data_IF_344381785587
#
_entry.id   IF_344381785587
#
_cell.length_a   1.000
_cell.length_b   1.000
_cell.length_c   1.000
_cell.angle_alpha   90.00
_cell.angle_beta   90.00
_cell.angle_gamma   90.00
#
_symmetry.space_group_name_H-M   'P 1'
#
loop_
_entity.id
_entity.type
_entity.pdbx_description
1 polymer ?
#
# COMPACT_ATOMS: atom_id res chain seq x y z
N UNK A 1 43.88 -46.30 -30.99
CA UNK A 1 43.40 -45.91 -29.73
C UNK A 1 43.36 -45.23 -29.36
N UNK A 2 41.87 -44.30 -29.84
CA UNK A 2 41.95 -42.52 -29.89
C UNK A 2 41.12 -42.05 -28.42
N UNK A 3 41.19 -41.71 -27.73
CA UNK A 3 41.15 -40.94 -26.46
C UNK A 3 39.75 -39.55 -26.93
N UNK A 4 38.78 -40.01 -26.85
CA UNK A 4 37.37 -39.25 -27.04
C UNK A 4 37.39 -38.37 -25.51
N UNK A 5 37.96 -37.40 -25.22
CA UNK A 5 37.74 -36.49 -24.83
C UNK A 5 36.38 -36.09 -24.36
N UNK A 6 35.65 -36.93 -23.42
CA UNK A 6 34.45 -36.24 -23.30
C UNK A 6 33.99 -34.89 -22.97
N UNK A 7 33.53 -33.92 -23.46
CA UNK A 7 33.08 -32.86 -23.47
C UNK A 7 31.63 -32.48 -22.55
N UNK A 8 32.64 -31.81 -21.16
CA UNK A 8 31.43 -31.68 -20.25
C UNK A 8 30.53 -30.46 -20.36
N UNK A 9 28.87 -30.95 -20.53
CA UNK A 9 28.04 -29.93 -20.70
C UNK A 9 28.26 -29.27 -19.90
N UNK A 10 28.54 -27.53 -20.01
CA UNK A 10 28.13 -26.65 -19.23
C UNK A 10 26.65 -26.82 -18.69
N UNK A 11 26.45 -27.33 -17.24
CA UNK A 11 25.63 -26.76 -16.69
C UNK A 11 25.41 -25.37 -16.66
N UNK A 12 24.43 -24.76 -17.03
CA UNK A 12 23.85 -23.27 -16.71
C UNK A 12 23.97 -23.46 -15.40
N UNK A 13 24.41 -22.51 -14.71
CA UNK A 13 24.12 -22.20 -13.04
C UNK A 13 22.97 -21.93 -13.08
N UNK A 14 21.94 -22.25 -12.73
CA UNK A 14 20.53 -22.15 -11.89
C UNK A 14 20.37 -20.37 -11.77
N UNK A 15 20.22 -19.80 -12.16
CA UNK A 15 19.79 -18.31 -11.43
C UNK A 15 19.46 -18.40 -10.09
N UNK A 16 20.50 -17.65 -9.59
CA UNK A 16 20.42 -17.62 -7.85
C UNK A 16 19.23 -16.69 -7.79
N UNK A 17 18.71 -15.68 -8.50
CA UNK A 17 17.16 -15.18 -8.10
C UNK A 17 15.96 -15.92 -8.08
N UNK A 18 15.72 -16.80 -9.42
CA UNK A 18 15.16 -18.15 -9.32
C UNK A 18 14.92 -18.89 -8.17
N UNK A 19 16.38 -19.40 -7.70
CA UNK A 19 16.61 -20.08 -6.61
C UNK A 19 15.81 -19.81 -5.17
N UNK A 20 16.52 -18.41 -4.99
CA UNK A 20 15.79 -17.35 -4.11
C UNK A 20 14.31 -17.75 -4.11
N UNK A 21 13.35 -17.27 -5.35
CA UNK A 21 12.14 -17.28 -5.11
C UNK A 21 11.20 -18.95 -4.92
N UNK A 22 11.89 -19.43 -5.85
CA UNK A 22 11.25 -21.30 -5.48
C UNK A 22 11.80 -21.66 -3.83
N UNK A 23 13.23 -21.08 -3.32
CA UNK A 23 13.10 -21.62 -1.69
C UNK A 23 12.06 -21.22 -1.02
N UNK A 24 11.52 -19.53 -1.14
CA UNK A 24 10.61 -18.96 -1.01
C UNK A 24 8.94 -19.53 -0.68
N UNK A 25 8.95 -20.55 -2.27
CA UNK A 25 7.61 -20.98 -2.74
C UNK A 25 7.95 -22.74 -2.37
N UNK A 26 8.76 -23.38 -1.70
CA UNK A 26 9.09 -24.73 -1.30
C UNK A 26 7.93 -25.33 -0.58
N UNK A 27 6.67 -24.35 0.14
CA UNK A 27 5.72 -24.85 0.31
C UNK A 27 4.99 -24.08 0.36
N UNK A 28 3.50 -24.54 0.01
CA UNK A 28 2.29 -23.64 0.19
C UNK A 28 2.36 -22.97 1.61
N UNK A 29 3.13 -23.34 2.66
CA UNK A 29 3.00 -22.57 4.44
C UNK A 29 3.78 -21.44 3.98
N UNK A 30 5.35 -22.31 3.09
CA UNK A 30 6.09 -21.35 3.19
C UNK A 30 5.65 -19.80 2.35
N UNK A 31 5.10 -20.27 1.26
CA UNK A 31 4.60 -18.86 0.49
C UNK A 31 3.91 -18.13 1.21
N UNK A 32 2.60 -18.83 2.04
CA UNK A 32 1.57 -17.90 2.34
C UNK A 32 2.26 -17.07 3.25
N UNK A 33 3.07 -17.67 4.33
CA UNK A 33 3.37 -17.24 5.56
C UNK A 33 4.21 -15.43 5.25
N UNK A 34 5.19 -15.91 4.01
CA UNK A 34 5.87 -15.03 2.92
C UNK A 34 4.82 -14.15 3.28
N UNK A 35 3.91 -14.26 2.12
CA UNK A 35 2.54 -13.41 1.32
C UNK A 35 1.91 -12.57 2.98
N UNK A 36 1.69 -13.15 3.67
CA UNK A 36 1.16 -12.44 4.90
C UNK A 36 1.58 -11.20 5.34
N UNK A 37 3.29 -12.06 5.88
CA UNK A 37 4.35 -10.83 6.43
C UNK A 37 4.44 -9.95 5.27
N UNK A 38 4.61 -9.86 3.79
CA UNK A 38 4.59 -8.92 2.82
C UNK A 38 3.74 -7.83 2.83
N UNK A 39 2.50 -8.39 3.27
CA UNK A 39 1.19 -7.14 3.51
C UNK A 39 1.09 -6.69 4.69
N UNK A 40 1.47 -7.21 5.83
CA UNK A 40 2.41 -6.50 6.82
C UNK A 40 2.63 -5.23 6.88
N UNK A 41 4.06 -5.52 6.26
CA UNK A 41 5.18 -4.49 6.02
C UNK A 41 4.40 -3.46 5.24
N UNK A 42 3.78 -3.79 4.18
CA UNK A 42 3.18 -2.85 3.45
C UNK A 42 2.38 -1.59 4.10
N UNK A 43 1.21 -2.64 4.87
CA UNK A 43 0.88 -1.79 5.84
C UNK A 43 1.37 -0.62 6.59
N UNK A 44 2.05 -1.39 6.97
CA UNK A 44 3.24 -0.91 8.20
C UNK A 44 4.03 0.06 7.40
N UNK A 45 4.27 0.44 6.20
CA UNK A 45 4.77 1.67 5.52
C UNK A 45 3.68 1.97 4.63
N UNK A 46 2.74 2.37 5.57
CA UNK A 46 1.34 3.44 5.14
C UNK A 46 1.11 2.71 3.20
N UNK A 47 1.40 1.92 3.00
CA UNK A 47 1.13 1.43 1.50
C UNK A 47 2.07 2.59 0.61
N UNK A 48 2.98 2.42 1.14
CA UNK A 48 4.49 2.92 0.53
C UNK A 48 4.93 2.12 -0.89
N UNK A 49 4.81 1.93 -1.63
CA UNK A 49 5.28 0.29 -2.40
C UNK A 49 7.02 0.32 -2.55
N UNK A 50 7.43 1.25 -2.90
CA UNK A 50 9.08 1.54 -2.67
C UNK A 50 9.42 1.27 -1.32
N UNK A 51 8.98 1.88 -0.63
CA UNK A 51 9.70 1.62 0.86
C UNK A 51 9.25 0.18 1.96
N UNK A 52 8.30 -0.33 1.24
CA UNK A 52 7.73 -1.69 1.37
C UNK A 52 8.59 -3.31 0.56
N UNK A 53 8.82 -2.27 -0.62
CA UNK A 53 10.03 -3.56 -1.21
C UNK A 53 11.09 -3.49 -1.00
N UNK A 54 11.90 -2.46 -0.43
CA UNK A 54 13.41 -2.13 0.17
C UNK A 54 13.33 -2.68 1.83
N UNK A 55 12.17 -3.09 2.11
CA UNK A 55 12.16 -3.92 3.81
C UNK A 55 12.29 -5.27 3.71
N UNK A 56 11.03 -5.44 2.85
CA UNK A 56 10.72 -6.84 2.17
C UNK A 56 11.81 -7.42 1.77
N UNK A 57 12.82 -6.67 1.22
CA UNK A 57 13.96 -7.36 0.02
C UNK A 57 15.39 -7.73 1.54
N UNK A 58 14.78 -6.68 2.82
CA UNK A 58 15.95 -6.82 3.37
C UNK A 58 15.78 -7.84 4.52
N UNK A 59 13.70 -7.95 4.76
CA UNK A 59 13.68 -9.12 5.68
C UNK A 59 13.86 -10.51 5.31
N UNK A 60 13.73 -10.74 3.40
CA UNK A 60 14.38 -11.74 2.85
C UNK A 60 15.67 -12.00 2.69
N UNK A 61 16.31 -11.16 2.38
CA UNK A 61 18.19 -11.47 2.38
C UNK A 61 18.39 -11.42 4.02
N UNK A 62 17.93 -11.51 5.12
CA UNK A 62 18.19 -11.74 5.96
C UNK A 62 17.55 -13.08 6.63
N UNK A 63 16.68 -13.81 6.53
CA UNK A 63 15.94 -14.72 6.62
C UNK A 63 17.42 -15.70 5.71
N UNK A 64 17.45 -15.35 4.43
CA UNK A 64 18.29 -16.36 3.66
C UNK A 64 19.72 -16.47 3.98
N UNK A 65 20.23 -15.12 4.45
CA UNK A 65 21.54 -15.22 5.32
C UNK A 65 21.47 -16.02 6.83
N UNK A 66 20.11 -16.28 7.51
CA UNK A 66 20.32 -16.81 8.54
C UNK A 66 19.84 -18.10 8.86
N UNK A 67 19.02 -18.45 7.30
CA UNK A 67 19.09 -19.86 7.08
C UNK A 67 20.25 -20.89 6.56
N UNK A 68 20.19 -21.62 8.05
CA UNK A 68 20.84 -22.53 8.12
C UNK A 68 21.45 -23.90 6.92
N UNK A 69 22.16 -25.29 7.38
CA UNK A 69 22.26 -25.91 5.70
C UNK A 69 20.39 -27.00 6.38
N UNK A 70 20.31 -26.73 5.28
CA UNK A 70 18.68 -27.26 5.29
C UNK A 70 18.82 -29.07 5.47
N UNK A 71 18.18 -29.89 6.04
CA UNK A 71 18.40 -31.29 6.31
C UNK A 71 17.74 -31.71 4.94
N UNK A 72 18.20 -32.21 3.60
CA UNK A 72 17.81 -33.25 2.65
C UNK A 72 16.54 -34.16 2.99
N UNK A 73 15.50 -33.44 2.61
CA UNK A 73 14.02 -34.38 2.73
C UNK A 73 13.30 -34.16 3.74
N UNK A 74 12.12 -33.68 2.65
CA UNK A 74 10.48 -34.03 4.23
C UNK A 74 9.42 -32.98 4.37
N UNK A 75 9.07 -32.48 3.23
CA UNK A 75 7.19 -31.94 3.47
C UNK A 75 7.13 -32.59 1.89
N UNK A 76 5.71 -32.62 2.62
CA UNK A 76 4.73 -33.20 1.67
C UNK A 76 4.31 -31.95 0.89
N UNK A 77 4.02 -32.55 -0.68
CA UNK A 77 3.60 -31.65 -2.16
C UNK A 77 2.67 -31.06 -1.94
N UNK A 78 2.05 -29.98 -2.33
CA UNK A 78 1.00 -29.39 -2.92
C UNK A 78 0.80 -28.99 -4.40
N UNK A 79 -0.07 -30.03 -4.70
CA UNK A 79 -0.83 -30.14 -6.08
C UNK A 79 -1.20 -28.59 -6.61
N UNK A 80 -0.59 -28.07 -6.96
CA UNK A 80 -0.46 -27.06 -7.93
C UNK A 80 0.48 -26.25 -8.52
N UNK A 81 0.39 -25.44 -9.62
CA UNK A 81 1.55 -25.44 -10.49
C UNK A 81 2.57 -24.28 -10.18
N UNK A 82 3.56 -25.12 -9.78
CA UNK A 82 4.68 -24.56 -9.41
C UNK A 82 5.22 -24.44 -11.12
N UNK A 83 6.06 -23.44 -10.65
CA UNK A 83 6.80 -23.15 -11.92
C UNK A 83 7.69 -24.30 -12.95
N UNK A 84 6.77 -24.89 -14.47
CA UNK A 84 7.21 -25.77 -14.72
C UNK A 84 8.89 -25.97 -14.84
N UNK A 85 9.34 -26.60 -13.98
CA UNK A 85 11.01 -26.62 -13.96
C UNK A 85 11.68 -26.58 -12.56
N UNK A 86 10.76 -26.40 -11.35
CA UNK A 86 11.43 -25.85 -10.39
C UNK A 86 11.39 -27.49 -9.72
N UNK A 87 13.24 -27.95 -9.37
CA UNK A 87 13.64 -29.32 -9.23
C UNK A 87 12.98 -28.84 -7.39
N UNK A 88 12.86 -30.45 -7.45
CA UNK A 88 11.85 -30.63 -6.16
C UNK A 88 12.85 -30.68 -4.65
N UNK A 89 14.19 -30.54 -4.45
CA UNK A 89 14.33 -29.39 -3.46
C UNK A 89 15.10 -28.20 -3.86
N UNK A 90 14.05 -27.35 -3.49
CA UNK A 90 14.03 -25.37 -3.40
C UNK A 90 15.01 -25.35 -2.52
N UNK A 91 16.90 -25.63 -2.35
CA UNK A 91 17.87 -25.20 -1.60
C UNK A 91 18.25 -23.81 -1.33
N UNK A 92 18.27 -23.13 -0.78
CA UNK A 92 18.68 -21.54 -0.12
C UNK A 92 20.26 -21.97 -1.40
N UNK A 93 20.56 -20.99 -1.92
CA UNK A 93 21.64 -20.46 -2.92
C UNK A 93 23.12 -20.44 -1.61
N UNK A 94 24.20 -21.05 -2.00
CA UNK A 94 25.12 -20.63 -0.97
C UNK A 94 25.37 -19.05 -0.65
N UNK A 95 25.95 -18.94 0.06
CA UNK A 95 26.23 -17.29 0.83
C UNK A 95 26.82 -16.49 -0.48
N UNK A 96 28.36 -17.02 -1.54
CA UNK A 96 28.96 -16.84 -2.37
C UNK A 96 27.41 -16.08 -3.80
N UNK A 97 26.90 -16.70 -3.90
CA UNK A 97 25.72 -16.75 -4.37
C UNK A 97 24.55 -15.56 -4.36
N UNK A 98 24.76 -15.20 -2.82
CA UNK A 98 23.22 -14.82 -2.45
C UNK A 98 23.39 -13.22 -2.80
N UNK A 99 25.22 -12.62 -2.90
CA UNK A 99 25.43 -11.14 -3.66
C UNK A 99 24.25 -11.08 -5.16
N UNK A 100 24.35 -12.13 -5.76
CA UNK A 100 23.53 -12.13 -7.34
C UNK A 100 22.65 -11.89 -7.30
N UNK A 101 21.90 -12.01 -5.64
CA UNK A 101 20.56 -11.98 -6.18
C UNK A 101 19.58 -10.50 -5.98
N UNK A 102 18.79 -10.91 -7.32
CA UNK A 102 17.87 -9.60 -7.32
C UNK A 102 16.94 -9.74 -6.72
N UNK A 103 17.03 -8.96 -5.47
CA UNK A 103 15.99 -8.88 -3.90
C UNK A 103 14.83 -7.88 -4.08
N UNK A 104 14.94 -6.95 -5.12
CA UNK A 104 14.45 -6.01 -5.30
C UNK A 104 13.48 -7.01 -6.48
N UNK A 105 13.39 -8.11 -7.49
CA UNK A 105 12.22 -8.94 -8.28
C UNK A 105 12.08 -9.85 -7.17
N UNK A 106 12.68 -10.65 -6.31
CA UNK A 106 12.26 -11.35 -4.84
C UNK A 106 10.99 -10.65 -4.03
N UNK A 107 11.58 -9.49 -3.38
CA UNK A 107 10.44 -8.62 -2.57
C UNK A 107 9.07 -8.62 -3.55
N UNK A 108 9.20 -7.96 -4.77
CA UNK A 108 8.33 -7.81 -5.79
C UNK A 108 6.86 -8.81 -5.90
N UNK A 109 7.98 -10.10 -5.98
CA UNK A 109 6.59 -11.57 -6.18
C UNK A 109 6.53 -11.36 -5.03
N UNK A 110 6.74 -11.19 -3.67
CA UNK A 110 6.05 -11.27 -2.48
C UNK A 110 5.14 -10.31 -2.31
N UNK A 111 4.99 -9.02 -2.48
CA UNK A 111 4.27 -8.02 -2.98
C UNK A 111 3.32 -8.38 -4.11
N UNK A 112 3.08 -8.97 -4.83
CA UNK A 112 2.22 -8.90 -5.72
C UNK A 112 0.91 -9.79 -4.72
N UNK A 113 1.21 -10.29 -3.56
CA UNK A 113 0.08 -10.44 -2.81
C UNK A 113 -1.07 -9.34 -2.34
N UNK A 114 -0.28 -8.05 -2.53
CA UNK A 114 -0.85 -6.29 -2.37
C UNK A 114 -1.04 -5.35 -3.68
N UNK A 115 -1.40 -6.73 -4.99
CA UNK A 115 -1.40 -5.73 -6.03
C UNK A 115 -2.96 -5.64 -5.78
N UNK A 116 -3.76 -6.21 -5.59
CA UNK A 116 -5.20 -6.31 -5.60
C UNK A 116 -5.30 -6.10 -3.74
N UNK A 117 -6.73 -5.20 -4.01
CA UNK A 117 -7.16 -4.98 -2.80
C UNK A 117 -7.46 -5.72 -1.65
N UNK A 118 -6.78 -5.79 -0.65
CA UNK A 118 -6.93 -6.99 -0.14
C UNK A 118 -7.69 -6.41 1.06
N UNK A 119 -8.51 -7.14 2.42
CA UNK A 119 -9.52 -6.64 3.13
C UNK A 119 -8.89 -6.43 4.40
N UNK A 120 -7.31 -5.87 4.51
CA UNK A 120 -6.63 -5.38 5.67
C UNK A 120 -6.87 -3.98 5.32
N UNK A 121 -6.44 -4.13 3.97
CA UNK A 121 -6.44 -2.60 2.93
C UNK A 121 -7.29 -1.69 2.93
N UNK A 122 -8.40 -2.56 2.52
CA UNK A 122 -9.92 -1.87 2.44
C UNK A 122 -10.40 -1.57 4.13
N UNK A 123 -10.47 -2.75 4.92
CA UNK A 123 -10.23 -2.22 6.06
C UNK A 123 -9.64 -0.70 6.91
N UNK A 124 -7.98 -0.69 6.79
CA UNK A 124 -7.62 0.62 7.34
C UNK A 124 -7.71 1.93 6.38
N UNK A 125 -8.48 1.12 4.94
CA UNK A 125 -8.71 2.83 4.50
C UNK A 125 -10.28 3.11 4.96
N UNK A 126 -11.49 2.30 4.83
CA UNK A 126 -12.41 2.62 5.99
C UNK A 126 -11.99 3.31 7.21
N UNK A 127 -11.36 2.86 7.85
CA UNK A 127 -10.89 3.75 9.21
C UNK A 127 -10.34 5.18 8.62
N UNK A 128 -9.45 5.32 7.99
CA UNK A 128 -9.16 7.00 7.67
C UNK A 128 -10.42 7.26 7.06
N UNK A 129 -11.19 6.84 6.30
CA UNK A 129 -12.14 7.61 5.96
C UNK A 129 -13.19 8.35 7.43
N UNK A 130 -13.26 7.01 8.45
CA UNK A 130 -14.67 7.02 9.52
C UNK A 130 -13.81 8.40 10.31
N UNK A 131 -12.54 8.40 10.86
CA UNK A 131 -11.89 8.97 11.27
C UNK A 131 -11.94 10.80 10.74
N UNK A 132 -11.34 10.71 9.41
CA UNK A 132 -11.68 12.23 8.57
C UNK A 132 -13.36 12.51 8.56
N UNK A 133 -14.10 11.60 8.39
CA UNK A 133 -15.51 12.29 8.70
C UNK A 133 -16.06 12.53 9.93
N UNK A 134 -15.30 11.97 11.36
CA UNK A 134 -15.43 12.38 12.95
C UNK A 134 -14.95 13.47 12.88
N UNK A 135 -13.50 14.11 11.97
CA UNK A 135 -12.76 15.50 12.94
C UNK A 135 -13.28 16.17 11.62
N UNK A 136 -13.75 15.58 10.18
CA UNK A 136 -14.82 16.71 9.29
C UNK A 136 -16.64 17.35 10.74
N UNK A 137 -16.89 16.22 10.73
CA UNK A 137 -18.20 16.68 11.77
C UNK A 137 -17.56 17.59 13.23
N UNK A 138 -16.86 17.66 13.85
CA UNK A 138 -16.25 18.01 14.85
C UNK A 138 -15.68 19.55 14.27
N UNK A 139 -15.13 19.88 13.18
CA UNK A 139 -14.90 20.89 12.43
C UNK A 139 -16.12 21.75 11.90
N UNK A 140 -17.23 20.97 11.23
CA UNK A 140 -18.51 21.54 11.15
C UNK A 140 -19.29 22.29 12.31
N UNK A 141 -18.97 21.28 13.62
CA UNK A 141 -19.65 22.13 14.63
C UNK A 141 -19.05 22.97 15.32
N UNK A 142 -17.82 23.42 15.33
CA UNK A 142 -16.95 24.48 15.75
C UNK A 142 -17.18 25.50 14.85
N UNK A 143 -17.60 25.14 13.31
CA UNK A 143 -17.72 26.57 12.37
C UNK A 143 -19.17 27.05 12.99
N UNK A 144 -19.64 26.51 13.54
CA UNK A 144 -21.31 26.69 13.28
C UNK A 144 -21.42 27.65 15.05
N UNK A 145 -20.69 27.10 15.83
CA UNK A 145 -20.56 27.75 16.98
C UNK A 145 -19.48 29.35 16.20
N UNK A 146 -18.88 29.00 15.77
CA UNK A 146 -17.70 30.58 15.42
C UNK A 146 -18.98 31.40 14.70
N UNK A 147 -19.69 30.85 13.90
CA UNK A 147 -20.92 31.61 13.36
C UNK A 147 -21.99 32.27 14.69
N UNK A 148 -22.33 31.64 15.17
CA UNK A 148 -23.17 32.56 16.45
C UNK A 148 -22.37 33.26 17.08
N UNK A 149 -21.31 32.65 17.08
CA UNK A 149 -20.53 33.76 18.49
C UNK A 149 -20.39 35.09 17.71
N UNK A 150 -20.20 35.27 16.22
CA UNK A 150 -19.98 36.27 15.53
C UNK A 150 -21.08 36.80 15.19
N UNK A 151 -22.67 36.21 15.24
CA UNK A 151 -23.56 37.25 14.83
C UNK A 151 -24.03 37.41 16.23
N UNK A 152 -23.34 37.27 17.84
CA UNK A 152 -23.85 37.60 19.28
C UNK A 152 -23.16 38.87 19.12
N UNK A 153 -21.81 38.91 18.47
CA UNK A 153 -20.80 39.96 18.82
C UNK A 153 -21.63 41.54 18.10
N UNK A 154 -22.10 41.06 16.34
CA UNK A 154 -22.67 41.89 15.64
C UNK A 154 -23.80 42.77 16.00
N UNK A 155 -24.65 41.79 17.04
CA UNK A 155 -25.93 41.98 17.59
C UNK A 155 -26.38 41.67 18.79
N UNK A 156 -25.90 42.42 19.68
CA UNK A 156 -26.24 41.78 21.39
C UNK A 156 -27.33 41.36 21.77
N UNK A 157 -28.34 41.94 21.14
CA UNK A 157 -29.83 42.12 21.89
C UNK A 157 -30.43 40.70 21.14
N UNK A 158 -29.74 40.01 20.33
CA UNK A 158 -30.73 38.72 19.65
C UNK A 158 -31.02 37.78 20.34
N UNK A 159 -32.18 37.32 20.34
CA UNK A 159 -32.15 36.15 20.96
C UNK A 159 -31.55 35.02 20.74
N UNK A 160 -31.34 33.33 21.37
CA UNK A 160 -30.75 32.60 20.63
C UNK A 160 -31.91 31.69 19.36
N UNK A 161 -33.08 32.31 19.72
CA UNK A 161 -33.94 31.83 18.49
C UNK A 161 -33.54 32.50 17.24
N UNK A 162 -33.25 33.81 17.53
CA UNK A 162 -33.40 34.52 16.21
C UNK A 162 -31.99 34.73 15.59
N UNK A 163 -31.09 34.26 16.44
CA UNK A 163 -29.35 34.06 15.89
C UNK A 163 -29.95 32.48 15.17
N UNK A 164 -30.19 31.42 15.87
CA UNK A 164 -30.21 29.87 15.26
C UNK A 164 -31.32 30.36 13.72
N UNK A 165 -32.58 31.17 13.81
CA UNK A 165 -32.96 31.18 12.49
C UNK A 165 -32.44 31.71 11.26
N UNK A 166 -31.41 33.05 11.93
CA UNK A 166 -30.87 33.43 10.32
C UNK A 166 -29.36 32.74 10.60
N UNK A 167 -29.17 32.19 10.97
CA UNK A 167 -28.29 31.24 10.66
C UNK A 167 -28.68 29.64 10.11
N UNK A 168 -30.07 29.45 9.81
CA UNK A 168 -29.94 28.07 9.46
C UNK A 168 -30.54 28.76 7.48
N UNK A 169 -30.13 29.77 7.28
CA UNK A 169 -30.52 30.17 6.03
C UNK A 169 -28.90 29.64 5.31
N UNK A 170 -27.77 29.97 5.97
CA UNK A 170 -26.90 29.82 5.51
C UNK A 170 -25.84 28.53 6.14
N UNK A 171 -26.28 27.42 6.83
CA UNK A 171 -26.15 26.41 7.32
C UNK A 171 -27.47 25.83 7.89
N UNK A 172 -28.15 24.94 7.30
CA UNK A 172 -29.53 23.96 7.38
C UNK A 172 -29.28 23.12 8.59
N UNK A 173 -27.80 23.13 8.95
CA UNK A 173 -27.77 21.96 9.68
C UNK A 173 -27.58 22.34 10.85
N UNK A 174 -27.06 23.32 11.23
CA UNK A 174 -27.26 23.98 12.76
C UNK A 174 -27.99 23.79 13.96
N UNK A 175 -28.00 23.50 15.09
CA UNK A 175 -28.42 23.12 16.15
C UNK A 175 -28.87 24.27 17.04
N UNK A 176 -29.68 24.03 17.98
CA UNK A 176 -30.11 25.45 19.61
C UNK A 176 -28.40 24.94 19.95
N UNK A 177 -28.24 23.47 20.07
CA UNK A 177 -26.99 23.40 20.98
C UNK A 177 -25.87 24.10 20.36
N UNK A 178 -25.90 24.42 19.28
CA UNK A 178 -24.01 24.90 19.08
C UNK A 178 -24.51 26.36 19.61
N UNK A 179 -25.87 27.05 19.15
CA UNK A 179 -26.43 28.30 19.76
C UNK A 179 -26.04 28.66 21.03
N UNK A 180 -26.10 27.95 22.15
CA UNK A 180 -26.13 27.62 23.37
C UNK A 180 -24.38 27.68 23.58
N UNK A 181 -24.24 26.66 22.95
CA UNK A 181 -22.55 26.53 23.29
C UNK A 181 -21.87 27.99 22.66
N UNK A 182 -22.33 28.66 21.96
CA UNK A 182 -21.68 29.72 21.56
C UNK A 182 -21.83 31.03 22.54
N UNK A 183 -22.31 30.74 22.94
CA UNK A 183 -23.43 31.95 24.90
C UNK A 183 -22.17 31.46 25.83
N UNK A 184 -22.26 30.24 25.84
CA UNK A 184 -21.38 30.14 26.92
C UNK A 184 -20.23 30.55 26.86
N UNK A 185 -19.68 30.32 25.29
CA UNK A 185 -17.75 30.30 25.29
C UNK A 185 -17.88 31.96 24.77
N UNK A 186 -18.90 32.67 24.77
CA UNK A 186 -18.82 34.59 24.87
C UNK A 186 -19.29 34.71 25.98
N UNK A 187 -19.64 34.25 27.25
CA UNK A 187 -19.84 34.78 28.71
C UNK A 187 -18.13 34.36 29.08
N UNK A 188 -17.83 33.53 28.50
CA UNK A 188 -16.83 32.48 29.19
C UNK A 188 -15.47 33.43 28.64
N UNK A 189 -15.64 34.60 28.00
CA UNK A 189 -14.20 35.62 27.31
C UNK A 189 -13.23 34.68 25.75
N UNK A 190 -13.96 33.63 25.88
CA UNK A 190 -13.19 32.46 24.84
C UNK A 190 -12.95 33.66 23.72
N UNK A 191 -11.51 33.78 23.21
CA UNK A 191 -10.99 34.57 22.04
C UNK A 191 -11.63 33.78 20.54
N UNK A 192 -12.28 34.49 19.67
CA UNK A 192 -12.91 34.19 18.30
C UNK A 192 -11.63 33.61 17.38
N UNK A 193 -11.33 32.68 17.64
CA UNK A 193 -10.33 31.68 16.74
C UNK A 193 -11.47 30.75 15.46
N UNK A 194 -10.82 30.92 14.37
CA UNK A 194 -11.07 30.21 12.95
C UNK A 194 -10.90 28.18 13.55
N UNK A 195 -11.71 27.73 13.25
CA UNK A 195 -11.53 26.58 13.45
C UNK A 195 -10.66 26.17 12.02
N UNK A 196 -9.40 25.10 12.14
CA UNK A 196 -8.60 24.46 11.19
C UNK A 196 -9.57 23.52 10.72
N UNK A 197 -9.28 23.40 8.99
CA UNK A 197 -10.30 22.41 8.42
C UNK A 197 -9.11 21.22 8.24
N UNK A 198 -10.02 19.54 8.72
CA UNK A 198 -9.08 18.51 8.16
C UNK A 198 -8.64 18.56 7.44
N UNK A 199 -7.18 17.97 6.73
CA UNK A 199 -7.35 17.40 5.54
C UNK A 199 -8.00 15.98 5.04
N UNK A 200 -7.92 16.27 3.93
CA UNK A 200 -8.70 14.71 3.23
C UNK A 200 -7.72 13.61 3.66
N UNK A 201 -7.91 12.43 3.88
CA UNK A 201 -6.86 11.22 4.16
C UNK A 201 -6.34 10.65 3.38
N UNK A 202 -5.29 10.67 2.68
CA UNK A 202 -4.67 9.66 2.34
C UNK A 202 -5.06 8.14 1.94
N UNK A 203 -5.38 7.89 1.03
CA UNK A 203 -5.96 6.33 1.35
C UNK A 203 -4.52 5.80 0.57
N UNK A 204 -4.21 4.41 1.14
CA UNK A 204 -3.48 3.67 0.69
C UNK A 204 -4.57 2.74 -0.56
N UNK A 205 -3.39 2.99 -1.44
CA UNK A 205 -3.05 2.98 -3.02
C UNK A 205 -2.76 1.00 -3.09
N UNK A 206 -3.29 0.39 -4.33
CA UNK A 206 -2.41 -1.37 -3.99
C UNK A 206 -1.26 -0.81 -4.48
N UNK A 207 -0.49 -1.96 -4.21
CA UNK A 207 0.98 -2.31 -4.10
C UNK A 207 1.31 -1.95 -5.91
N UNK A 208 2.29 -1.21 -6.31
CA UNK A 208 3.22 -1.09 -7.24
C UNK A 208 3.95 -1.82 -7.99
N UNK A 209 4.41 -2.85 -8.45
CA UNK A 209 5.56 -3.94 -8.83
C UNK A 209 5.95 -2.89 -9.84
N UNK A 210 7.67 -3.14 -9.69
CA UNK A 210 8.67 -2.90 -11.07
C UNK A 210 8.65 -4.30 -12.06
N UNK A 211 9.04 -5.27 -11.39
CA UNK A 211 9.50 -6.24 -12.41
C UNK A 211 8.04 -7.22 -12.96
N UNK A 212 6.49 -6.35 -12.13
CA UNK A 212 5.52 -7.65 -13.01
C UNK A 212 4.70 -6.53 -13.56
N UNK A 213 5.07 -5.38 -14.04
CA UNK A 213 3.85 -4.54 -14.86
C UNK A 213 2.67 -5.70 -15.95
N UNK A 214 1.68 -4.80 -16.12
CA UNK A 214 0.52 -5.48 -17.04
C UNK A 214 1.66 -4.95 -18.34
N UNK A 215 1.84 -5.97 -19.30
CA UNK A 215 2.02 -5.43 -20.68
C UNK A 215 0.66 -5.59 -21.34
N UNK A 216 0.58 -3.68 -21.21
CA UNK A 216 -0.58 -3.19 -22.59
C UNK A 216 -0.42 -3.90 -23.65
N UNK A 217 -0.84 -5.28 -24.05
CA UNK A 217 -0.53 -5.87 -25.44
C UNK A 217 -1.20 -4.93 -26.23
N UNK A 218 -1.78 -3.69 -26.48
CA UNK A 218 -2.10 -2.64 -27.81
C UNK A 218 -1.10 -2.07 -28.08
N UNK A 219 0.25 -2.16 -27.31
CA UNK A 219 1.36 -1.26 -27.50
C UNK A 219 2.45 -1.67 -28.61
N UNK A 220 2.26 -2.94 -28.89
CA UNK A 220 3.16 -3.79 -30.21
C UNK A 220 2.94 -3.64 -31.84
N UNK A 221 1.66 -2.96 -31.93
CA UNK A 221 1.10 -2.90 -33.69
C UNK A 221 0.87 -1.39 -33.61
N UNK A 222 2.50 -0.74 -34.06
CA UNK A 222 1.96 0.70 -34.57
C UNK A 222 3.24 1.72 -34.73
N UNK A 223 4.36 0.49 -35.03
CA UNK A 223 5.17 0.99 -36.10
C UNK A 223 5.47 0.30 -37.08
N UNK A 224 4.82 0.95 -38.32
CA UNK A 224 4.73 0.44 -39.73
C UNK A 224 4.26 1.50 -40.56
N UNK A 225 4.91 1.99 -41.61
CA UNK A 225 4.11 3.13 -42.58
C UNK A 225 2.92 4.19 -41.87
N UNK A 226 3.72 5.64 -41.75
CA UNK A 226 3.44 5.84 -43.33
C UNK A 226 4.61 7.04 -43.01
N UNK A 227 5.67 7.01 -43.80
CA UNK A 227 6.34 8.28 -44.78
C UNK A 227 5.87 7.88 -46.09
N UNK A 228 5.14 9.18 -46.05
CA UNK A 228 4.66 9.32 -47.69
C UNK A 228 5.00 11.60 -47.44
N UNK A 229 5.96 11.68 -48.10
CA UNK A 229 6.43 12.68 -48.98
C UNK A 229 5.78 13.09 -50.15
N UNK A 230 4.96 14.14 -50.22
CA UNK A 230 4.55 14.63 -51.44
C UNK A 230 4.47 15.82 -51.89
N UNK A 231 4.49 16.62 -51.39
CA UNK A 231 4.57 18.61 -51.70
C UNK A 231 3.97 18.58 -52.92
N UNK A 232 3.82 19.40 -53.76
CA UNK A 232 3.56 20.69 -53.41
C UNK A 232 1.84 21.25 -53.42
#
# INVERSE_FOLDING_TARGET
MTNTKKKSASVKSADPTAAVMQWIARSYESYRLRRERGREVYLACNGDSGLARMRVAAEIRQAAASAGPQPEGGEERPSLPLLEGAPTDATLPTGSRLLYVDWVLVADYILLACREPFSALTQENTRRKEEYRRLWESYLRRRWVVAARKSMRSDPGRSAEEILAALKAKHPRITKANVLEAQRQERAGVPLRKPLKPSRPRLLRPYSPVYFTDVDPSGAAGSAESRDRSSP
#
